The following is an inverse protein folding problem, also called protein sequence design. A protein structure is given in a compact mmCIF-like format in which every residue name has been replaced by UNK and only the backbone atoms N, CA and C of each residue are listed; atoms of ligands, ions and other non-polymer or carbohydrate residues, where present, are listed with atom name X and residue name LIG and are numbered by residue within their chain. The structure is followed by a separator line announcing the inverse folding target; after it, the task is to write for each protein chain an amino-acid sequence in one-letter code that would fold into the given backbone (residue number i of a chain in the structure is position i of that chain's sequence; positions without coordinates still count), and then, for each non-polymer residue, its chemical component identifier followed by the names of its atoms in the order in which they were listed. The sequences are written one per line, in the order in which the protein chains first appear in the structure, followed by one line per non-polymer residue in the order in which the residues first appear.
data_IF_676428999909
#
_entry.id   IF_676428999909
#
_cell.length_a   1.000
_cell.length_b   1.000
_cell.length_c   1.000
_cell.angle_alpha   90.00
_cell.angle_beta   90.00
_cell.angle_gamma   90.00
#
_symmetry.space_group_name_H-M   'P 1'
#
loop_
_entity.id
_entity.type
_entity.pdbx_description
1 polymer ?
#
# COMPACT_ATOMS: atom_id res chain seq x y z
N UNK A 1 -11.32 7.71 12.62
CA UNK A 1 -10.70 6.57 13.06
C UNK A 1 -9.18 5.83 13.06
N UNK A 2 -8.47 6.24 12.14
CA UNK A 2 -6.74 5.81 12.40
C UNK A 2 -6.11 6.66 12.98
N UNK A 3 -6.21 7.71 13.63
CA UNK A 3 -5.85 8.51 14.71
C UNK A 3 -6.01 7.51 16.12
N UNK A 4 -6.91 6.76 16.06
CA UNK A 4 -6.93 5.81 17.27
C UNK A 4 -6.11 4.77 17.62
N UNK A 5 -5.42 4.34 16.05
CA UNK A 5 -4.77 2.85 15.67
C UNK A 5 -3.36 3.23 16.82
N UNK A 6 -2.92 2.14 17.37
CA UNK A 6 -1.78 1.77 18.30
C UNK A 6 -0.74 0.75 18.20
N UNK A 7 -0.98 -0.17 17.02
CA UNK A 7 -0.71 -1.01 16.25
C UNK A 7 0.19 -0.71 15.32
N UNK A 8 1.46 -1.42 15.31
CA UNK A 8 2.16 -1.48 13.50
C UNK A 8 1.31 -0.85 12.70
N UNK A 9 1.44 -0.30 11.47
CA UNK A 9 0.99 0.14 10.24
C UNK A 9 1.77 0.24 9.11
N UNK A 10 1.10 -0.98 7.62
CA UNK A 10 2.13 -0.58 6.69
C UNK A 10 0.98 -0.18 5.78
N UNK A 11 0.92 0.81 5.09
CA UNK A 11 0.22 1.63 4.22
C UNK A 11 1.12 1.24 2.90
N UNK A 12 0.32 0.99 1.70
CA UNK A 12 0.70 0.53 0.69
C UNK A 12 -0.60 1.08 -0.83
N UNK A 13 -0.14 1.99 -1.55
CA UNK A 13 -0.79 2.05 -2.87
C UNK A 13 0.19 2.11 -4.24
N UNK A 14 -0.64 1.46 -5.04
CA UNK A 14 0.00 1.37 -6.65
C UNK A 14 -0.17 2.80 -6.84
N UNK A 15 0.65 3.34 -7.41
CA UNK A 15 1.19 4.74 -8.59
C UNK A 15 0.11 5.08 -9.50
N UNK A 16 -0.21 3.82 -9.98
CA UNK A 16 -1.53 3.95 -10.68
C UNK A 16 -2.64 3.53 -10.68
N UNK A 17 -3.11 4.02 -9.32
CA UNK A 17 -4.35 3.82 -8.12
C UNK A 17 -5.33 4.77 -9.30
N UNK A 18 -6.31 4.74 -10.05
CA UNK A 18 -7.18 5.70 -10.57
C UNK A 18 -8.43 5.46 -9.55
N UNK A 19 -8.77 4.94 -9.05
CA UNK A 19 -9.47 4.50 -7.89
C UNK A 19 -9.61 5.53 -6.64
N UNK A 20 -8.34 5.03 -6.00
CA UNK A 20 -7.87 5.52 -4.53
C UNK A 20 -6.41 6.23 -5.24
N UNK A 21 -6.54 7.74 -5.31
CA UNK A 21 -5.35 8.14 -6.29
C UNK A 21 -4.18 8.52 -4.95
N UNK A 22 -3.11 7.78 -4.95
CA UNK A 22 -2.17 7.49 -4.13
C UNK A 22 -1.59 9.07 -3.23
N UNK A 23 -0.77 9.56 -3.85
CA UNK A 23 -0.77 11.38 -3.20
C UNK A 23 -1.92 11.60 -2.23
N UNK A 24 -2.80 11.46 -2.60
CA UNK A 24 -3.90 11.96 -1.73
C UNK A 24 -3.87 10.88 -0.30
N UNK A 25 -4.04 9.47 -0.73
CA UNK A 25 -4.83 8.61 0.31
C UNK A 25 -3.56 8.57 1.20
N UNK A 26 -2.69 8.35 0.55
CA UNK A 26 -0.91 7.71 1.33
C UNK A 26 -0.82 9.24 2.73
N UNK A 27 -0.75 10.37 2.02
CA UNK A 27 -0.67 11.47 2.84
C UNK A 27 -2.24 11.83 4.05
N UNK A 28 -2.88 11.44 3.54
CA UNK A 28 -3.76 11.49 4.23
C UNK A 28 -4.23 10.33 5.41
N UNK A 29 -3.53 9.43 5.37
CA UNK A 29 -3.51 8.46 5.99
C UNK A 29 -2.25 8.80 7.64
N UNK A 30 -1.07 8.71 6.35
CA UNK A 30 0.07 9.20 7.39
C UNK A 30 0.24 10.17 8.04
N UNK A 31 -1.06 11.59 7.93
CA UNK A 31 -1.21 12.70 8.91
C UNK A 31 -2.48 12.39 9.30
N UNK A 32 -3.13 11.32 9.53
CA UNK A 32 -3.93 10.96 10.50
C UNK A 32 -3.38 9.62 11.56
N UNK A 33 -2.25 8.88 10.96
CA UNK A 33 -1.21 8.13 12.14
C UNK A 33 -0.36 9.08 12.56
N UNK A 34 -0.02 9.89 12.24
CA UNK A 34 1.01 10.95 13.14
C UNK A 34 -0.03 12.45 13.77
N UNK A 35 -1.09 12.38 13.80
CA UNK A 35 -1.96 12.94 14.05
C UNK A 35 -2.35 11.98 15.94
N UNK A 36 -2.52 10.71 15.83
CA UNK A 36 -2.47 10.06 16.44
C UNK A 36 -1.92 9.84 17.72
N UNK A 37 -0.70 10.08 16.80
CA UNK A 37 0.96 9.68 17.78
C UNK A 37 1.35 8.28 17.82
N UNK A 38 1.01 8.01 16.55
CA UNK A 38 1.85 6.26 16.40
C UNK A 38 2.41 6.58 15.54
N UNK A 39 4.02 6.08 15.99
CA UNK A 39 4.86 6.44 15.68
C UNK A 39 5.90 4.82 14.52
N UNK A 40 4.96 3.83 14.64
CA UNK A 40 5.47 2.84 14.26
C UNK A 40 4.41 2.63 13.02
N UNK A 41 4.93 3.57 11.67
CA UNK A 41 3.82 2.74 10.45
C UNK A 41 4.98 2.98 9.27
N UNK A 42 4.38 2.64 8.44
CA UNK A 42 5.40 2.59 6.97
C UNK A 42 4.20 2.76 6.06
N UNK A 43 4.87 4.05 4.85
CA UNK A 43 3.92 4.64 3.69
C UNK A 43 4.82 4.28 2.86
N UNK A 44 4.44 3.64 1.61
CA UNK A 44 4.56 3.71 0.40
C UNK A 44 3.78 3.82 -0.90
N UNK A 45 4.11 4.31 -1.49
CA UNK A 45 3.41 4.02 -3.23
C UNK A 45 5.14 3.02 -3.91
N UNK A 46 3.57 2.30 -4.51
CA UNK A 46 4.40 1.12 -5.18
C UNK A 46 4.05 1.43 -6.95
N UNK A 47 5.67 1.62 -7.36
CA UNK A 47 5.64 2.14 -9.07
C UNK A 47 4.74 1.30 -9.99
N UNK A 48 4.01 1.19 -10.88
CA UNK A 48 3.28 0.96 -11.99
C UNK A 48 2.38 0.22 -11.57
N UNK A 49 1.94 -0.08 -10.26
CA UNK A 49 0.78 -0.80 -9.44
C UNK A 49 -0.30 -0.31 -9.90
N UNK A 50 -1.50 -0.75 -9.74
CA UNK A 50 -2.66 -0.33 -10.42
C UNK A 50 -3.21 -0.36 -8.86
N UNK A 51 -5.09 -0.26 -8.72
CA UNK A 51 -5.77 -0.37 -7.37
C UNK A 51 -5.40 -1.44 -6.80
N UNK A 52 -5.59 -2.46 -7.63
CA UNK A 52 -5.24 -4.14 -7.27
C UNK A 52 -3.75 -4.67 -6.45
N UNK A 53 -2.68 -3.83 -6.86
CA UNK A 53 -1.34 -3.94 -7.06
C UNK A 53 -0.94 -4.90 -7.67
N UNK A 54 -1.47 -5.14 -8.99
CA UNK A 54 -0.85 -5.59 -9.90
C UNK A 54 0.14 -4.84 -10.84
N UNK A 55 0.85 -5.06 -12.09
CA UNK A 55 1.82 -4.21 -12.91
C UNK A 55 0.40 -4.09 -13.80
N UNK A 56 0.15 -2.54 -14.04
CA UNK A 56 -0.04 -1.94 -15.22
C UNK A 56 0.30 -1.29 -15.89
N UNK A 57 -0.14 -1.02 -17.47
CA UNK A 57 0.25 -0.17 -18.09
C UNK A 57 -0.41 1.95 -17.72
N UNK A 58 -1.53 1.49 -17.66
CA UNK A 58 -2.38 2.80 -17.65
C UNK A 58 -3.15 2.94 -15.87
N UNK A 59 -3.28 1.53 -15.28
CA UNK A 59 -4.24 1.53 -13.94
C UNK A 59 -5.36 1.49 -14.61
N UNK A 60 -6.23 1.36 -15.78
CA UNK A 60 -7.57 0.81 -15.94
C UNK A 60 -8.13 0.02 -15.40
N UNK A 61 -9.66 0.43 -15.30
CA UNK A 61 -10.56 -1.03 -15.29
C UNK A 61 -10.38 -2.39 -15.53
N UNK A 62 -10.32 -1.75 -17.14
CA UNK A 62 -10.70 -2.67 -18.48
C UNK A 62 -9.51 -3.41 -18.59
N UNK A 63 -8.08 -2.87 -17.52
CA UNK A 63 -6.97 -3.81 -17.39
C UNK A 63 -7.35 -5.41 -16.95
N UNK A 64 -8.10 -5.06 -15.95
CA UNK A 64 -8.17 -6.16 -14.31
C UNK A 64 -8.41 -7.88 -14.84
N UNK A 65 -9.02 -7.96 -16.01
CA UNK A 65 -9.51 -8.96 -16.63
C UNK A 65 -8.79 -9.52 -17.80
N UNK A 66 -7.44 -8.58 -18.33
CA UNK A 66 -6.23 -8.55 -19.34
C UNK A 66 -4.86 -9.09 -18.41
N UNK A 67 -4.72 -8.51 -17.65
CA UNK A 67 -3.52 -8.82 -16.24
C UNK A 67 -3.97 -10.21 -15.71
N UNK A 68 -2.93 -10.80 -16.32
CA UNK A 68 -3.08 -12.67 -15.61
C UNK A 68 -2.54 -12.55 -13.98
N UNK A 69 -1.77 -11.48 -13.75
CA UNK A 69 -0.86 -11.25 -12.44
C UNK A 69 -2.02 -11.00 -11.34
N UNK A 70 -2.28 -11.87 -10.60
CA UNK A 70 -3.37 -11.61 -9.15
C UNK A 70 -2.66 -10.22 -8.34
N UNK A 71 -1.39 -10.62 -8.21
CA UNK A 71 -1.11 -9.32 -7.46
C UNK A 71 0.59 -9.40 -7.74
N UNK A 72 1.52 -7.97 -7.77
CA UNK A 72 2.29 -8.29 -8.01
C UNK A 72 3.72 -8.91 -7.14
N UNK A 73 4.34 -9.72 -7.38
CA UNK A 73 5.55 -10.33 -6.78
C UNK A 73 6.01 -9.18 -6.02
N UNK A 74 6.63 -7.93 -6.32
CA UNK A 74 7.34 -7.07 -5.76
C UNK A 74 6.19 -6.28 -4.54
N UNK A 75 4.75 -5.94 -4.80
CA UNK A 75 4.08 -5.97 -3.50
C UNK A 75 4.20 -6.80 -1.99
N UNK A 76 3.41 -8.55 -2.52
CA UNK A 76 3.79 -9.72 -1.66
C UNK A 76 5.42 -9.75 -0.92
N UNK A 77 6.53 -9.42 -1.91
CA UNK A 77 7.35 -9.66 -0.88
C UNK A 77 7.82 -7.92 -0.29
N UNK A 78 7.24 -6.83 -0.02
CA UNK A 78 7.40 -5.94 0.88
C UNK A 78 6.21 -6.43 1.75
N UNK A 79 5.03 -6.85 1.41
CA UNK A 79 4.10 -7.16 2.58
C UNK A 79 4.59 -8.38 4.14
N UNK A 80 5.45 -9.17 2.99
CA UNK A 80 6.09 -10.61 3.60
C UNK A 80 7.45 -9.70 4.67
N UNK A 81 8.54 -8.82 3.84
CA UNK A 81 9.25 -8.36 4.90
C UNK A 81 9.12 -7.53 5.85
N UNK A 82 8.46 -6.85 5.68
CA UNK A 82 7.79 -5.98 6.42
C UNK A 82 7.11 -6.69 7.50
N UNK A 83 6.38 -7.90 7.66
CA UNK A 83 5.51 -8.97 8.66
C UNK A 83 7.08 -9.06 9.58
N UNK A 84 7.21 -9.87 8.79
CA UNK A 84 8.97 -10.36 9.36
C UNK A 84 9.87 -9.74 10.11
N UNK A 85 9.91 -8.24 9.35
CA UNK A 85 10.41 -6.62 9.97
C UNK A 85 9.81 -6.91 11.62
N UNK A 86 8.61 -6.33 11.37
CA UNK A 86 7.74 -6.47 12.33
C UNK A 86 7.57 -7.93 13.60
N UNK A 87 8.04 -8.63 13.77
CA UNK A 87 7.30 -9.81 14.37
C UNK A 87 8.71 -10.65 14.99
N UNK A 88 9.99 -10.05 13.75
CA UNK A 88 11.37 -10.54 14.34
C UNK A 88 11.41 -12.23 14.13
N UNK A 89 10.57 -12.94 13.17
CA UNK A 89 10.94 -14.35 12.92
C UNK A 89 12.12 -14.46 11.66
N UNK A 90 13.04 -14.88 11.84
CA UNK A 90 13.77 -15.35 11.00
C UNK A 90 13.60 -16.13 10.29
#
# INVERSE_FOLDING_TARGET
VLKKVTCPVLTLNGEKDVQVPPKENLHAIERALKAGGNRHYTVRELPNLNHLLQTAETGSISEYGMIEETMSRTALQIIGDWILEQTGVK
#
